data_IF_778984562208
#
_entry.id   IF_778984562208
#
_cell.length_a   1.000
_cell.length_b   1.000
_cell.length_c   1.000
_cell.angle_alpha   90.00
_cell.angle_beta   90.00
_cell.angle_gamma   90.00
#
_symmetry.space_group_name_H-M   'P 1'
#
loop_
_entity.id
_entity.type
_entity.pdbx_description
1 polymer ?
#
# COMPACT_ATOMS: atom_id res chain seq x y z
N UNK A 1 -24.82 15.33 39.23
CA UNK A 1 -24.68 13.90 38.90
C UNK A 1 -23.27 13.84 38.47
N UNK A 2 -22.33 13.41 39.09
CA UNK A 2 -20.96 13.10 38.60
C UNK A 2 -21.15 11.90 38.13
N UNK A 3 -21.09 11.59 37.13
CA UNK A 3 -20.76 9.99 36.81
C UNK A 3 -19.32 9.41 37.49
N UNK A 4 -18.82 8.35 38.38
CA UNK A 4 -17.69 7.85 38.71
C UNK A 4 -17.27 7.15 37.74
N UNK A 5 -16.36 7.13 36.62
CA UNK A 5 -15.70 6.25 35.42
C UNK A 5 -15.18 5.30 36.51
N UNK A 6 -15.36 4.13 35.82
CA UNK A 6 -14.92 2.76 36.15
C UNK A 6 -13.17 2.94 36.29
N UNK A 7 -12.74 2.65 37.29
CA UNK A 7 -11.18 2.49 37.61
C UNK A 7 -10.72 1.51 37.32
N UNK A 8 -9.91 0.76 36.02
CA UNK A 8 -9.77 -0.03 35.47
C UNK A 8 -7.92 -0.56 35.79
N UNK A 9 -7.90 -1.35 36.53
CA UNK A 9 -6.45 -1.73 36.96
C UNK A 9 -5.65 -2.52 35.85
N UNK A 10 -4.52 -2.72 35.92
CA UNK A 10 -3.18 -3.18 35.19
C UNK A 10 -3.66 -4.99 34.51
N UNK A 11 -3.53 -4.84 33.52
CA UNK A 11 -3.82 -6.46 32.84
C UNK A 11 -2.85 -7.36 33.39
N UNK A 12 -3.64 -8.99 34.42
CA UNK A 12 -3.01 -9.89 34.76
C UNK A 12 -1.52 -10.08 34.33
N UNK A 13 -0.44 -10.79 34.92
CA UNK A 13 0.93 -11.13 34.50
C UNK A 13 0.59 -12.14 33.80
N UNK A 14 1.07 -12.24 32.31
CA UNK A 14 0.99 -13.29 31.66
C UNK A 14 0.31 -13.41 30.29
N UNK A 15 -0.47 -12.13 30.75
CA UNK A 15 -1.89 -11.61 30.21
C UNK A 15 -1.19 -11.10 28.16
N UNK A 16 -2.15 -11.81 27.29
CA UNK A 16 -1.54 -12.10 26.16
C UNK A 16 -1.95 -10.43 25.11
N UNK A 17 -1.08 -10.03 24.37
CA UNK A 17 -1.25 -8.46 24.13
C UNK A 17 -2.63 -9.14 23.42
N UNK A 18 -3.51 -7.82 23.36
CA UNK A 18 -4.59 -7.69 22.97
C UNK A 18 -4.60 -6.93 21.42
N UNK A 19 -3.31 -6.30 21.20
CA UNK A 19 -3.59 -5.86 19.73
C UNK A 19 -2.92 -6.57 18.70
N UNK A 20 -3.18 -7.94 18.72
CA UNK A 20 -3.90 -8.64 17.29
C UNK A 20 -4.63 -8.47 16.26
N UNK A 21 -4.08 -7.87 15.11
CA UNK A 21 -4.96 -7.73 14.14
C UNK A 21 -4.64 -9.13 12.96
N UNK A 22 -6.21 -9.30 12.61
CA UNK A 22 -5.63 -9.82 11.03
C UNK A 22 -5.57 -9.65 10.54
N UNK A 23 -4.72 -9.78 9.10
CA UNK A 23 -4.32 -9.20 8.09
C UNK A 23 -5.33 -8.79 7.29
N UNK A 24 -4.54 -7.18 6.82
CA UNK A 24 -6.01 -6.71 6.25
C UNK A 24 -5.53 -6.67 4.80
N UNK A 25 -7.04 -7.41 4.41
CA UNK A 25 -7.26 -7.42 2.74
C UNK A 25 -7.32 -6.03 1.87
N UNK A 26 -5.66 -6.09 0.62
CA UNK A 26 -5.76 -4.96 0.28
C UNK A 26 -6.48 -4.68 -1.01
N UNK A 27 -6.73 -3.69 -1.15
CA UNK A 27 -8.00 -2.80 -2.04
C UNK A 27 -7.65 -2.32 -3.14
N UNK A 28 -7.38 -2.23 -4.40
CA UNK A 28 -7.50 -1.70 -5.36
C UNK A 28 -7.99 -0.26 -5.17
N UNK A 29 -7.16 0.83 -5.13
CA UNK A 29 -7.39 2.31 -4.92
C UNK A 29 -7.74 2.66 -3.45
N UNK A 30 -7.14 1.82 -2.04
CA UNK A 30 -6.86 1.81 -1.09
C UNK A 30 -5.96 2.36 -0.82
N UNK A 31 -5.58 3.96 -0.05
CA UNK A 31 -4.63 4.20 0.04
C UNK A 31 -3.64 4.10 1.06
N UNK A 32 -3.85 3.06 1.95
CA UNK A 32 -3.47 2.03 3.08
C UNK A 32 -2.23 1.18 2.40
N UNK A 33 -3.11 0.26 1.58
CA UNK A 33 -2.28 -0.60 0.57
C UNK A 33 -1.79 0.30 -0.21
N UNK A 34 -1.93 1.26 -1.01
CA UNK A 34 -0.71 1.99 -1.94
C UNK A 34 0.23 2.27 -1.47
N UNK A 35 0.38 2.80 -0.23
CA UNK A 35 1.50 3.72 -0.04
C UNK A 35 2.43 2.19 0.87
N UNK A 36 1.91 0.96 0.63
CA UNK A 36 3.14 0.26 1.19
C UNK A 36 3.56 -0.52 -0.27
N UNK A 37 2.33 -0.65 -0.95
CA UNK A 37 3.18 -1.25 -2.62
C UNK A 37 3.94 0.31 -2.88
N UNK A 38 4.04 0.97 -3.37
CA UNK A 38 5.08 2.32 -3.29
C UNK A 38 6.05 2.58 -3.04
N UNK A 39 6.05 2.57 -1.11
CA UNK A 39 7.32 1.98 -0.50
C UNK A 39 8.75 0.63 -0.62
N UNK A 40 7.69 -0.42 -1.33
CA UNK A 40 7.94 -1.40 -1.61
C UNK A 40 8.67 -1.57 -2.61
N UNK A 41 7.65 -0.87 -3.62
CA UNK A 41 8.42 -0.54 -5.34
C UNK A 41 9.51 0.36 -5.64
N UNK A 42 9.62 1.71 -4.43
CA UNK A 42 10.88 1.75 -4.41
C UNK A 42 12.36 1.39 -3.59
N UNK A 43 12.33 0.36 -3.15
CA UNK A 43 13.16 -0.84 -2.58
C UNK A 43 14.03 -1.77 -4.12
N UNK A 44 12.61 -2.15 -5.04
CA UNK A 44 12.79 -2.97 -6.30
C UNK A 44 14.13 -2.68 -6.90
N UNK A 45 15.16 -3.84 -7.45
CA UNK A 45 16.20 -3.57 -8.16
C UNK A 45 15.69 -2.72 -9.38
N UNK A 46 16.60 -1.95 -10.10
CA UNK A 46 16.33 -1.41 -11.39
C UNK A 46 16.56 -2.07 -12.57
N UNK A 47 16.53 -1.89 -14.15
CA UNK A 47 16.67 -2.53 -14.98
C UNK A 47 16.74 -3.78 -15.00
N UNK A 48 16.17 -4.15 -14.09
CA UNK A 48 15.61 -5.47 -13.90
C UNK A 48 14.25 -6.01 -14.14
N UNK A 49 13.94 -6.82 -14.97
CA UNK A 49 12.79 -7.35 -15.28
C UNK A 49 12.27 -8.70 -14.34
N UNK A 50 11.26 -8.45 -13.58
CA UNK A 50 10.77 -9.48 -12.44
C UNK A 50 9.58 -10.04 -12.78
N UNK A 51 9.32 -11.62 -12.24
CA UNK A 51 7.87 -11.77 -12.21
C UNK A 51 7.06 -11.22 -11.45
N UNK A 52 6.17 -10.28 -11.68
CA UNK A 52 5.02 -10.25 -10.79
C UNK A 52 4.48 -10.70 -9.97
N UNK A 53 4.21 -12.19 -10.12
CA UNK A 53 4.07 -12.82 -8.42
C UNK A 53 4.86 -12.98 -8.00
N UNK A 54 6.44 -13.19 -7.85
CA UNK A 54 7.52 -12.85 -6.73
C UNK A 54 7.52 -11.65 -6.59
N UNK A 55 7.34 -10.40 -6.67
CA UNK A 55 7.24 -9.19 -6.52
C UNK A 55 5.85 -9.35 -5.64
N UNK A 56 4.81 -9.85 -5.80
CA UNK A 56 3.62 -9.84 -4.46
C UNK A 56 4.13 -10.87 -3.24
N UNK A 57 4.66 -11.53 -3.46
CA UNK A 57 5.36 -12.58 -2.73
C UNK A 57 6.26 -12.48 -1.84
N UNK A 58 7.28 -11.41 -2.33
CA UNK A 58 8.16 -10.79 -1.34
C UNK A 58 7.82 -9.49 -0.80
N UNK A 59 6.51 -8.61 -1.40
CA UNK A 59 5.88 -7.49 -0.72
C UNK A 59 4.77 -8.19 0.61
N UNK A 60 4.22 -9.12 0.38
CA UNK A 60 3.45 -10.06 1.27
C UNK A 60 4.30 -10.24 2.47
N UNK A 61 5.63 -10.70 2.07
CA UNK A 61 6.63 -11.36 2.96
C UNK A 61 6.90 -10.04 4.39
N UNK A 62 7.05 -8.86 3.32
CA UNK A 62 7.38 -7.25 3.73
C UNK A 62 6.38 -6.89 4.58
N UNK A 63 5.37 -7.25 4.74
CA UNK A 63 4.26 -6.89 5.44
C UNK A 63 2.95 -7.94 6.23
N UNK A 64 3.20 -8.66 7.14
CA UNK A 64 2.58 -9.43 7.27
C UNK A 64 1.38 -9.51 8.30
N UNK A 65 1.31 -7.74 8.43
CA UNK A 65 -0.23 -7.40 8.64
C UNK A 65 -1.00 -7.31 7.37
N UNK A 66 -0.67 -7.47 6.30
CA UNK A 66 -1.46 -6.85 5.35
C UNK A 66 -1.49 -8.68 4.36
N UNK A 67 -2.33 -8.40 3.28
CA UNK A 67 -2.52 -9.70 2.19
C UNK A 67 -2.82 -8.97 0.57
N UNK A 68 -1.59 -9.27 -0.04
CA UNK A 68 -2.11 -8.46 -1.29
C UNK A 68 -1.81 -9.57 -2.26
N UNK A 69 -3.28 -9.61 -3.50
CA UNK A 69 -3.26 -10.25 -4.37
C UNK A 69 -2.72 -9.38 -5.56
N UNK A 70 -2.00 -10.65 -6.43
CA UNK A 70 -1.20 -9.61 -7.87
C UNK A 70 -2.88 -8.96 -8.64
N UNK A 71 -3.90 -9.01 -8.43
CA UNK A 71 -4.94 -8.16 -8.93
C UNK A 71 -4.54 -6.53 -8.50
N UNK A 72 -4.53 -6.16 -7.38
CA UNK A 72 -4.41 -5.37 -6.71
C UNK A 72 -2.81 -4.70 -6.99
N UNK A 73 -1.84 -5.47 -6.95
CA UNK A 73 -0.63 -4.38 -6.81
C UNK A 73 -0.86 -4.50 -8.40
N UNK A 74 -1.32 -5.05 -9.65
CA UNK A 74 -1.28 -4.29 -10.68
C UNK A 74 -2.10 -3.49 -10.95
N UNK A 75 -3.47 -3.00 -10.48
CA UNK A 75 -4.06 -1.69 -10.34
C UNK A 75 -3.29 -0.73 -10.10
N UNK A 76 -2.39 -0.91 -8.93
CA UNK A 76 -1.80 0.19 -8.74
C UNK A 76 -0.60 0.65 -9.02
N UNK A 77 0.54 -0.85 -10.20
CA UNK A 77 1.23 -0.68 -10.99
C UNK A 77 0.70 0.39 -12.26
N UNK A 78 -0.09 0.01 -12.73
CA UNK A 78 -1.40 1.18 -13.47
C UNK A 78 -1.55 1.76 -13.31
N UNK A 79 -1.96 2.40 -12.58
CA UNK A 79 -2.13 3.67 -11.60
C UNK A 79 -0.55 4.59 -11.45
N UNK A 80 0.46 4.12 -11.44
CA UNK A 80 1.61 4.81 -11.14
C UNK A 80 2.32 4.80 -12.64
N UNK A 81 2.23 3.74 -13.94
CA UNK A 81 2.26 4.37 -15.02
C UNK A 81 1.56 5.03 -15.19
N UNK A 82 0.29 5.73 -15.41
CA UNK A 82 -0.05 6.59 -15.66
C UNK A 82 -0.01 7.97 -14.89
N UNK A 83 0.39 8.07 -13.67
CA UNK A 83 0.84 9.11 -12.94
C UNK A 83 2.04 9.57 -13.79
N UNK A 84 2.96 8.61 -14.29
CA UNK A 84 4.35 8.96 -14.69
C UNK A 84 4.39 9.46 -15.85
N UNK A 85 3.12 8.97 -16.86
CA UNK A 85 3.32 9.48 -18.12
C UNK A 85 2.57 11.01 -17.81
N UNK A 86 2.15 11.17 -16.97
CA UNK A 86 1.44 12.74 -16.80
C UNK A 86 2.37 13.65 -16.23
N UNK A 87 2.99 13.59 -15.78
CA UNK A 87 3.75 13.90 -14.87
C UNK A 87 5.34 14.35 -16.08
N UNK A 88 5.60 13.23 -16.77
CA UNK A 88 6.67 13.59 -17.29
C UNK A 88 6.64 13.47 -19.17
N UNK A 89 5.56 13.19 -19.41
CA UNK A 89 4.99 13.36 -21.15
C UNK A 89 5.98 12.66 -21.74
N UNK A 90 6.99 11.62 -21.38
CA UNK A 90 8.52 11.12 -22.17
C UNK A 90 8.12 9.46 -21.62
N UNK A 91 8.79 8.63 -22.21
CA UNK A 91 9.50 7.39 -22.35
C UNK A 91 8.72 6.29 -20.79
N UNK A 92 7.80 5.13 -20.97
CA UNK A 92 7.30 4.38 -20.33
C UNK A 92 8.71 3.88 -19.29
N UNK A 93 8.76 4.07 -18.13
CA UNK A 93 9.77 4.12 -16.97
C UNK A 93 9.34 2.59 -16.20
N UNK A 94 7.85 2.92 -15.96
CA UNK A 94 7.19 1.43 -15.48
C UNK A 94 6.61 0.76 -16.70
N UNK A 95 7.57 -0.16 -16.91
CA UNK A 95 6.58 -1.29 -17.54
C UNK A 95 6.13 -2.48 -17.18
N UNK A 96 5.23 -2.80 -17.33
CA UNK A 96 4.10 -4.17 -17.11
C UNK A 96 4.31 -4.70 -18.64
N UNK A 97 4.36 -5.55 -18.76
CA UNK A 97 3.77 -6.54 -19.60
C UNK A 97 3.86 -8.44 -19.50
N UNK A 98 3.79 -9.01 -20.02
CA UNK A 98 3.52 -10.75 -19.75
C UNK A 98 4.82 -11.81 -20.75
N UNK A 99 4.54 -12.54 -20.36
CA UNK A 99 5.59 -13.86 -20.27
C UNK A 99 4.80 -15.03 -20.24
N UNK A 100 5.61 -16.51 -20.31
CA UNK A 100 4.32 -17.83 -20.39
C UNK A 100 4.18 -18.03 -18.63
N UNK A 101 4.54 -17.11 -17.95
CA UNK A 101 4.78 -17.41 -16.76
C UNK A 101 3.79 -16.29 -16.05
N UNK A 102 3.10 -15.53 -16.58
CA UNK A 102 2.22 -14.36 -15.93
C UNK A 102 2.44 -13.13 -16.44
N UNK A 103 2.29 -12.14 -15.39
CA UNK A 103 2.78 -10.82 -15.60
C UNK A 103 4.11 -10.27 -15.07
N UNK A 104 4.72 -9.45 -16.00
CA UNK A 104 6.35 -8.69 -15.57
C UNK A 104 6.74 -7.71 -15.20
N UNK A 105 7.35 -7.14 -14.49
CA UNK A 105 7.14 -5.56 -14.07
C UNK A 105 9.15 -5.30 -14.55
N UNK A 106 9.58 -4.28 -14.99
CA UNK A 106 10.55 -3.58 -14.99
C UNK A 106 10.34 -1.93 -14.37
N UNK A 107 11.23 -2.13 -13.95
CA UNK A 107 11.44 -0.55 -13.96
C UNK A 107 12.45 0.00 -13.98
N UNK A 108 12.63 0.80 -14.88
CA UNK A 108 13.86 1.49 -15.54
C UNK A 108 14.41 2.56 -15.03
N UNK A 109 15.66 2.68 -14.81
CA UNK A 109 16.57 3.49 -13.42
C UNK A 109 15.97 4.87 -14.31
N UNK A 110 15.99 6.40 -13.93
CA UNK A 110 15.97 7.04 -14.14
C UNK A 110 16.78 8.30 -12.82
N UNK A 111 17.08 9.22 -12.99
CA UNK A 111 17.14 10.11 -11.90
C UNK A 111 15.97 11.00 -11.79
N UNK A 112 14.94 11.11 -12.26
CA UNK A 112 13.62 11.25 -11.66
C UNK A 112 12.90 9.89 -11.24
N UNK A 113 13.06 9.37 -11.00
CA UNK A 113 12.73 7.91 -10.80
C UNK A 113 11.68 7.68 -8.55
N UNK A 114 13.12 8.01 -8.46
CA UNK A 114 13.28 7.95 -7.02
C UNK A 114 12.31 9.15 -6.65
N UNK A 115 12.73 10.56 -6.60
CA UNK A 115 11.59 11.82 -6.58
C UNK A 115 10.29 11.21 -7.19
N UNK A 116 10.33 10.48 -7.66
CA UNK A 116 8.77 10.26 -8.47
C UNK A 116 8.16 9.72 -7.61
N UNK A 117 8.93 8.37 -6.81
CA UNK A 117 8.20 7.54 -6.04
C UNK A 117 7.84 7.80 -4.78
N UNK A 118 8.87 8.79 -4.31
CA UNK A 118 9.03 9.30 -2.68
C UNK A 118 7.65 10.46 -3.04
N UNK A 119 7.55 11.09 -3.77
CA UNK A 119 6.40 12.23 -4.08
C UNK A 119 4.99 11.06 -4.38
N UNK A 120 4.80 9.50 -4.69
CA UNK A 120 3.47 9.04 -5.17
C UNK A 120 3.66 8.15 -3.43
N UNK A 121 4.09 8.02 -3.14
CA UNK A 121 4.07 7.64 -1.38
C UNK A 121 3.52 8.56 -0.67
N UNK A 122 4.56 9.93 -0.51
CA UNK A 122 3.75 11.77 0.29
C UNK A 122 2.51 11.31 -0.22
N UNK A 123 1.91 11.12 -1.70
CA UNK A 123 0.30 11.53 -1.43
C UNK A 123 -0.61 10.49 -1.40
N UNK A 124 0.14 9.25 -1.03
CA UNK A 124 -0.48 8.04 -0.74
C UNK A 124 -0.69 8.34 0.90
N UNK A 125 0.38 8.73 1.57
CA UNK A 125 0.43 8.67 2.82
C UNK A 125 -0.58 9.90 3.30
N UNK A 126 -0.99 11.06 2.74
CA UNK A 126 -1.50 12.11 3.27
C UNK A 126 -3.68 11.82 2.62
N UNK A 127 -3.47 10.54 1.84
CA UNK A 127 -4.64 10.23 1.56
C UNK A 127 -5.24 9.42 2.69
N UNK A 128 -3.96 8.34 3.16
CA UNK A 128 -4.32 7.85 4.44
C UNK A 128 -4.73 9.00 5.62
N UNK A 129 -4.12 10.04 5.89
CA UNK A 129 -3.99 10.54 7.27
C UNK A 129 -5.64 11.69 6.67
N UNK A 130 -5.55 11.87 5.39
CA UNK A 130 -7.59 11.73 5.19
C UNK A 130 -8.77 11.35 5.54
N UNK A 131 -7.99 10.13 5.28
CA UNK A 131 -9.79 8.58 6.04
C UNK A 131 -9.57 8.52 7.58
N UNK A 132 -8.14 8.36 7.82
CA UNK A 132 -8.02 8.06 9.28
C UNK A 132 -8.81 9.17 10.15
N UNK A 133 -8.98 10.56 9.40
CA UNK A 133 -9.85 11.57 10.06
C UNK A 133 -10.88 11.81 9.48
N UNK A 134 -11.74 11.15 8.30
CA UNK A 134 -12.73 11.19 8.09
C UNK A 134 -13.39 10.10 9.37
N UNK A 135 -12.69 8.83 9.15
CA UNK A 135 -13.39 7.85 10.29
C UNK A 135 -13.33 8.57 11.49
N UNK A 136 -12.35 9.29 12.42
CA UNK A 136 -12.44 9.97 12.95
C UNK A 136 -14.14 10.67 13.30
N UNK A 137 -13.94 11.59 12.35
CA UNK A 137 -15.37 12.53 12.83
C UNK A 137 -16.80 11.58 12.27
N UNK A 138 -16.69 10.25 11.81
CA UNK A 138 -17.75 9.80 11.96
C UNK A 138 -18.96 10.02 10.81
N UNK A 139 -17.90 10.63 9.90
CA UNK A 139 -18.44 10.49 8.27
C UNK A 139 -17.97 9.18 7.55
N UNK A 140 -16.86 8.28 8.09
CA UNK A 140 -17.02 7.16 8.08
C UNK A 140 -18.09 5.70 8.30
N UNK A 141 -18.82 6.05 8.60
CA UNK A 141 -20.16 5.20 8.08
C UNK A 141 -20.97 5.15 7.19
N UNK A 142 -20.09 4.74 5.99
CA UNK A 142 -21.28 4.52 4.74
C UNK A 142 -22.11 3.52 5.36
N UNK A 143 -23.48 4.12 5.80
CA UNK A 143 -24.02 2.74 5.56
C UNK A 143 -24.62 1.69 4.46
N UNK A 144 -23.67 0.69 3.99
CA UNK A 144 -24.43 0.00 3.14
C UNK A 144 -24.80 -1.20 3.26
N UNK A 145 -26.82 -1.06 2.88
CA UNK A 145 -27.12 -2.27 3.29
C UNK A 145 -27.20 -2.87 2.20
#
# INVERSE_FOLDING_TARGET
MTTAGLAVGAPPEGMPDPNLAPPQLARAGDPFARLRVVHFLARLPRNTTLQLRDVVGALNAAFLDWSFSEKVVLAELVQLQANWAISFHGDDRIVLDRNERGHTLLIVDSTRMTPFLVAQASRAAQACEEELLRFTLGDGITTDN
#
